data_IF_917453294734
#
_entry.id   IF_917453294734
#
_cell.length_a   1.000
_cell.length_b   1.000
_cell.length_c   1.000
_cell.angle_alpha   90.00
_cell.angle_beta   90.00
_cell.angle_gamma   90.00
#
_symmetry.space_group_name_H-M   'P 1'
#
loop_
_entity.id
_entity.type
_entity.pdbx_description
1 polymer ?
#
# COMPACT_ATOMS: atom_id res chain seq x y z
N UNK A 1 3.04 6.41 33.07
CA UNK A 1 2.66 4.45 32.89
C UNK A 1 3.69 4.68 31.41
N UNK A 2 4.40 4.03 30.71
CA UNK A 2 5.14 4.12 29.77
C UNK A 2 4.28 3.27 28.71
N UNK A 3 4.29 4.16 27.08
CA UNK A 3 3.58 3.61 26.36
C UNK A 3 4.13 2.78 25.04
N UNK A 4 4.33 1.85 24.92
CA UNK A 4 4.59 0.51 23.81
C UNK A 4 4.06 0.79 22.36
N UNK A 5 4.70 1.16 21.36
CA UNK A 5 4.28 1.02 20.16
C UNK A 5 5.76 0.63 19.19
N UNK A 6 5.29 0.28 17.67
CA UNK A 6 6.52 0.38 16.73
C UNK A 6 6.34 1.05 15.90
N UNK A 7 6.56 0.74 14.40
CA UNK A 7 6.27 2.39 13.38
C UNK A 7 5.92 1.39 12.45
N UNK A 8 5.53 0.14 11.97
CA UNK A 8 4.97 -0.52 11.06
C UNK A 8 5.64 -2.11 11.08
N UNK A 9 4.36 -2.87 10.72
CA UNK A 9 5.28 -4.32 10.67
C UNK A 9 5.50 -5.46 8.98
N UNK A 10 6.29 -5.97 9.29
CA UNK A 10 6.46 -6.68 7.83
C UNK A 10 5.36 -7.53 7.31
N UNK A 11 4.65 -7.04 6.03
CA UNK A 11 3.87 -7.23 5.43
C UNK A 11 3.83 -8.92 4.47
N UNK A 12 4.88 -9.30 4.29
CA UNK A 12 5.29 -10.34 3.25
C UNK A 12 4.69 -12.13 3.97
N UNK A 13 4.36 -11.75 4.94
CA UNK A 13 3.82 -12.43 6.45
C UNK A 13 4.97 -13.80 6.38
N UNK A 14 5.21 -15.15 7.27
CA UNK A 14 6.27 -15.39 7.66
C UNK A 14 6.33 -16.60 6.87
N UNK A 15 5.95 -17.05 5.67
CA UNK A 15 6.09 -18.14 4.60
C UNK A 15 5.24 -16.97 3.53
N UNK A 16 5.87 -15.87 3.44
CA UNK A 16 5.98 -15.12 2.43
C UNK A 16 4.43 -15.23 1.81
N UNK A 17 3.28 -15.64 1.74
CA UNK A 17 2.28 -15.78 1.81
C UNK A 17 1.50 -14.28 0.67
N UNK A 18 1.62 -13.49 1.20
CA UNK A 18 1.62 -12.44 0.25
C UNK A 18 2.08 -12.54 -1.63
N UNK A 19 3.30 -12.31 -1.31
CA UNK A 19 3.95 -12.90 -2.84
C UNK A 19 3.56 -14.16 -2.97
N UNK A 20 2.54 -15.24 -2.86
CA UNK A 20 2.20 -15.99 -3.49
C UNK A 20 1.12 -15.82 -4.20
N UNK A 21 0.44 -15.05 -3.02
CA UNK A 21 -1.08 -14.73 -3.31
C UNK A 21 -0.52 -13.28 -4.69
N UNK A 22 -0.07 -12.26 -4.44
CA UNK A 22 0.18 -11.73 -5.35
C UNK A 22 0.42 -12.50 -7.07
N UNK A 23 1.52 -13.17 -6.99
CA UNK A 23 1.94 -14.04 -8.45
C UNK A 23 0.35 -15.13 -8.57
N UNK A 24 -0.15 -15.45 -7.86
CA UNK A 24 -1.41 -16.09 -8.21
C UNK A 24 -2.16 -14.96 -9.04
N UNK A 25 -2.55 -14.11 -8.30
CA UNK A 25 -3.29 -13.13 -9.04
C UNK A 25 -2.97 -12.51 -10.28
N UNK A 26 -1.53 -11.83 -10.42
CA UNK A 26 -0.99 -12.01 -11.62
C UNK A 26 -0.96 -12.82 -12.91
N UNK A 27 -1.04 -13.95 -12.68
CA UNK A 27 -1.32 -15.45 -13.12
C UNK A 27 -2.86 -15.43 -13.82
N UNK A 28 -3.54 -15.19 -13.19
CA UNK A 28 -5.38 -14.98 -12.99
C UNK A 28 -4.98 -16.11 -12.79
N UNK A 29 -4.77 -16.41 -11.26
CA UNK A 29 -5.53 -18.04 -10.83
C UNK A 29 -6.41 -17.33 -9.44
N UNK A 30 -6.34 -16.47 -9.18
CA UNK A 30 -7.30 -16.02 -8.26
C UNK A 30 -8.22 -14.65 -9.21
N UNK A 31 -9.53 -13.76 -8.32
CA UNK A 31 -10.14 -13.14 -8.31
C UNK A 31 -9.44 -11.62 -7.63
N UNK A 32 -9.43 -10.79 -7.64
CA UNK A 32 -9.13 -9.35 -6.87
C UNK A 32 -9.94 -9.57 -5.50
N UNK A 33 -10.84 -10.15 -5.38
CA UNK A 33 -11.53 -10.65 -3.94
C UNK A 33 -10.63 -11.56 -3.62
N UNK A 34 -10.26 -12.65 -3.71
CA UNK A 34 -9.64 -13.49 -3.24
C UNK A 34 -8.08 -12.97 -2.41
N UNK A 35 -7.55 -11.89 -3.34
CA UNK A 35 -6.61 -11.33 -3.47
C UNK A 35 -6.41 -10.17 -1.97
N UNK A 36 -7.71 -9.46 -1.71
CA UNK A 36 -8.22 -8.57 -0.84
C UNK A 36 -8.44 -9.79 -0.12
N UNK A 37 -8.91 -10.81 0.45
CA UNK A 37 -9.06 -11.51 1.30
C UNK A 37 -7.84 -11.82 1.85
N UNK A 38 -7.01 -12.32 1.30
CA UNK A 38 -5.96 -13.16 1.84
C UNK A 38 -5.22 -11.39 2.81
N UNK A 39 -4.53 -10.65 1.97
CA UNK A 39 -4.27 -9.02 2.53
C UNK A 39 -4.95 -8.88 4.07
N UNK A 40 -6.35 -9.07 4.06
CA UNK A 40 -7.05 -8.82 5.11
C UNK A 40 -6.67 -9.87 6.35
N UNK A 41 -6.79 -11.35 5.95
CA UNK A 41 -5.75 -12.68 6.86
C UNK A 41 -4.37 -11.84 7.54
N UNK A 42 -3.79 -11.57 6.63
CA UNK A 42 -2.33 -11.24 7.11
C UNK A 42 -2.59 -10.12 8.13
N UNK A 43 -3.30 -9.09 7.51
CA UNK A 43 -3.19 -7.75 8.71
C UNK A 43 -3.88 -8.16 9.93
N UNK A 44 -5.22 -9.16 9.88
CA UNK A 44 -5.47 -9.59 11.14
C UNK A 44 -4.49 -10.55 12.18
N UNK A 45 -3.96 -11.56 11.25
CA UNK A 45 -2.97 -12.23 11.89
C UNK A 45 -1.49 -11.34 12.72
N UNK A 46 -1.29 -10.46 12.06
CA UNK A 46 -0.04 -9.52 12.34
C UNK A 46 -0.44 -8.45 13.16
N UNK A 47 -1.41 -7.96 13.25
CA UNK A 47 -2.62 -7.10 14.49
C UNK A 47 -2.40 -8.04 15.74
N UNK A 48 -3.36 -9.49 15.53
CA UNK A 48 -3.55 -10.23 16.80
C UNK A 48 -1.55 -10.42 17.13
N UNK A 49 -0.81 -11.03 16.28
CA UNK A 49 0.34 -11.18 17.11
C UNK A 49 1.13 -9.87 17.69
N UNK A 50 0.95 -8.81 17.56
CA UNK A 50 1.51 -7.40 18.03
C UNK A 50 0.41 -6.76 19.23
N UNK A 51 -1.07 -7.33 19.38
CA UNK A 51 -1.94 -7.25 20.74
C UNK A 51 -1.09 -8.10 21.33
N UNK A 52 -0.90 -9.59 21.32
CA UNK A 52 -0.18 -10.75 22.24
C UNK A 52 1.02 -10.45 22.84
N UNK A 53 1.72 -9.54 21.91
CA UNK A 53 3.34 -9.33 22.43
C UNK A 53 2.88 -7.41 23.58
N UNK A 54 1.84 -7.10 23.81
CA UNK A 54 1.66 -6.36 24.61
C UNK A 54 1.63 -4.94 24.60
N UNK A 55 1.49 -4.21 22.57
CA UNK A 55 1.50 -3.49 22.40
C UNK A 55 0.50 -2.60 22.66
N UNK A 56 0.47 -1.32 23.24
CA UNK A 56 -0.35 -0.20 23.51
C UNK A 56 -1.19 0.09 22.34
N UNK A 57 -0.34 0.09 21.12
CA UNK A 57 -0.98 1.13 19.80
C UNK A 57 -0.04 0.28 19.03
N UNK A 58 -1.16 -0.44 18.25
CA UNK A 58 -0.74 -1.14 16.74
C UNK A 58 -0.97 -0.22 15.61
N UNK A 59 0.38 -0.61 14.24
CA UNK A 59 0.04 0.40 13.51
C UNK A 59 -0.98 -0.10 12.43
N UNK A 60 -1.16 0.71 11.49
CA UNK A 60 -2.57 0.79 10.89
C UNK A 60 -2.17 1.84 9.69
N UNK A 61 -2.30 0.64 8.01
CA UNK A 61 -1.97 1.69 6.80
C UNK A 61 -0.80 1.70 6.58
N UNK A 62 0.24 0.56 7.15
CA UNK A 62 1.59 0.38 7.07
C UNK A 62 1.19 -1.56 6.17
N UNK A 63 0.43 -2.27 6.12
CA UNK A 63 -0.03 -2.94 5.24
C UNK A 63 0.34 -2.29 3.77
N UNK A 64 0.75 -2.87 2.51
CA UNK A 64 0.49 -2.55 1.44
C UNK A 64 0.43 -3.74 0.42
N UNK A 65 -0.06 -4.02 -0.94
CA UNK A 65 0.21 -5.03 -2.10
C UNK A 65 1.22 -5.10 -2.40
N UNK A 66 1.84 -3.84 -2.81
CA UNK A 66 3.04 -3.49 -3.69
C UNK A 66 3.89 -2.70 -3.07
N UNK A 67 3.51 -1.10 -2.74
CA UNK A 67 4.58 0.06 -1.70
C UNK A 67 3.31 1.00 -1.72
N UNK A 68 3.70 1.42 -0.16
CA UNK A 68 3.48 2.24 0.44
C UNK A 68 3.35 4.20 0.58
N UNK A 69 4.50 4.37 -0.45
CA UNK A 69 4.49 5.55 -1.43
C UNK A 69 3.22 5.78 -2.46
N UNK A 70 3.45 4.43 -3.65
CA UNK A 70 1.90 4.52 -4.11
C UNK A 70 0.73 4.41 -3.61
N UNK A 71 0.30 3.77 -2.89
CA UNK A 71 -1.16 3.43 -1.91
C UNK A 71 -1.54 5.08 -1.87
N UNK A 72 0.26 5.97 -1.17
CA UNK A 72 -0.51 7.50 -0.51
C UNK A 72 -0.59 8.10 -2.18
N UNK A 73 -0.06 7.83 -3.34
CA UNK A 73 -0.37 8.00 -4.27
C UNK A 73 -2.09 8.01 -4.85
N UNK A 74 -2.52 7.23 -4.59
CA UNK A 74 -3.66 6.43 -4.57
C UNK A 74 -4.78 7.15 -3.67
N UNK A 75 -4.30 7.34 -3.11
CA UNK A 75 -4.92 7.80 -1.97
C UNK A 75 -5.38 9.57 -2.22
N UNK A 76 -4.51 10.26 -2.37
CA UNK A 76 -4.13 11.79 -2.85
C UNK A 76 -4.53 12.18 -4.48
N UNK A 77 -5.19 11.07 -5.10
CA UNK A 77 -5.59 11.11 -6.38
C UNK A 77 -4.74 11.07 -7.94
N UNK A 78 -3.18 11.34 -7.35
CA UNK A 78 -2.11 11.63 -7.77
C UNK A 78 -1.85 10.49 -9.09
N UNK A 79 -2.52 9.90 -9.47
CA UNK A 79 -2.73 9.11 -10.74
C UNK A 79 -2.24 9.39 -12.60
N UNK A 80 -1.12 8.97 -12.59
CA UNK A 80 -0.91 9.81 -14.39
C UNK A 80 -1.43 9.72 -15.03
N UNK A 81 -2.04 10.52 -16.08
CA UNK A 81 -2.88 9.93 -16.91
C UNK A 81 -2.80 9.31 -18.20
N UNK A 82 -1.89 9.06 -18.21
CA UNK A 82 -1.58 7.34 -19.11
C UNK A 82 -1.95 6.42 -18.35
N UNK A 83 -2.55 6.31 -17.17
CA UNK A 83 -2.82 5.35 -16.31
C UNK A 83 -4.78 5.57 -16.39
N UNK A 84 -5.16 6.64 -16.94
CA UNK A 84 -6.91 6.78 -16.62
C UNK A 84 -7.19 6.59 -15.53
N UNK A 85 -8.32 6.22 -15.48
CA UNK A 85 -9.44 6.48 -13.98
C UNK A 85 -9.66 4.88 -13.52
N UNK A 86 -8.60 4.16 -14.32
CA UNK A 86 -8.78 2.42 -13.38
C UNK A 86 -8.42 2.78 -11.40
N UNK A 87 -9.42 2.08 -11.37
CA UNK A 87 -9.50 1.85 -10.31
C UNK A 87 -9.39 0.40 -9.63
N UNK A 88 -9.28 0.23 -8.64
CA UNK A 88 -9.11 -0.57 -8.02
C UNK A 88 -7.59 -1.55 -8.16
N UNK A 89 -7.23 -3.09 -8.00
CA UNK A 89 -5.59 -3.58 -7.64
C UNK A 89 -5.17 -3.85 -9.04
N UNK A 90 -6.05 -3.34 -10.08
CA UNK A 90 -5.81 -3.63 -11.50
C UNK A 90 -4.62 -2.37 -12.00
N UNK A 91 -5.66 -1.15 -11.79
CA UNK A 91 -4.83 0.27 -11.94
C UNK A 91 -3.35 -0.03 -11.33
N UNK A 92 -3.46 0.14 -9.85
CA UNK A 92 -2.33 -0.14 -8.48
C UNK A 92 -1.05 -0.76 -9.53
N UNK A 93 -1.17 -2.21 -9.88
CA UNK A 93 -0.70 -3.23 -10.65
C UNK A 93 0.26 -2.87 -11.46
N UNK A 94 -0.82 -2.03 -12.91
CA UNK A 94 -0.29 -1.31 -13.81
C UNK A 94 0.86 0.03 -13.51
N UNK A 95 0.62 0.29 -12.95
CA UNK A 95 1.39 1.42 -11.81
C UNK A 95 2.57 0.90 -11.32
N UNK A 96 2.74 -0.14 -11.00
CA UNK A 96 3.64 -0.54 -10.13
C UNK A 96 4.74 -1.24 -10.71
N UNK A 97 3.92 -2.24 -11.85
CA UNK A 97 4.74 -3.32 -12.95
C UNK A 97 4.72 -2.99 -13.54
N UNK A 98 3.94 -2.44 -14.67
CA UNK A 98 3.63 -1.94 -15.71
C UNK A 98 2.70 -3.25 -16.61
N UNK A 99 1.61 -4.06 -15.91
CA UNK A 99 0.70 -5.13 -16.44
C UNK A 99 0.31 -5.20 -15.41
N UNK A 100 -1.04 -5.53 -15.18
CA UNK A 100 -1.89 -6.52 -14.31
C UNK A 100 -1.68 -7.66 -14.73
N UNK A 101 -3.28 -8.35 -14.52
CA UNK A 101 -3.69 -9.72 -14.59
C UNK A 101 -4.45 -9.76 -16.14
N UNK A 102 -4.57 -8.68 -17.06
CA UNK A 102 -5.23 -9.21 -18.51
C UNK A 102 -3.91 -8.70 -19.40
N UNK A 103 -2.85 -8.47 -18.94
CA UNK A 103 -1.18 -9.08 -19.88
C UNK A 103 -1.14 -7.84 -20.57
N UNK A 104 -1.98 -6.37 -20.69
CA UNK A 104 -1.53 -5.64 -21.07
C UNK A 104 -0.40 -4.41 -20.50
N UNK A 105 0.27 -4.17 -21.93
CA UNK A 105 2.05 -3.73 -21.34
C UNK A 105 1.41 -2.27 -20.93
N UNK A 106 2.08 -1.35 -19.95
CA UNK A 106 2.06 -0.51 -19.30
C UNK A 106 3.44 0.10 -19.28
N UNK A 107 3.85 1.35 -19.59
CA UNK A 107 5.06 1.54 -18.75
C UNK A 107 4.72 1.49 -17.45
N UNK A 108 5.53 1.22 -16.60
CA UNK A 108 5.84 0.97 -14.69
C UNK A 108 6.20 2.37 -14.12
N UNK A 109 5.88 2.82 -13.03
CA UNK A 109 6.21 4.30 -12.61
C UNK A 109 7.24 3.56 -12.06
N UNK A 110 8.75 4.82 -11.92
CA UNK A 110 9.82 4.80 -11.96
C UNK A 110 9.99 3.98 -10.54
N UNK A 111 11.12 2.97 -9.75
CA UNK A 111 11.46 2.42 -8.69
C UNK A 111 12.46 2.82 -8.25
N UNK A 112 12.90 3.51 -7.12
CA UNK A 112 14.53 4.26 -6.49
C UNK A 112 14.28 3.01 -5.57
N UNK A 113 15.22 3.83 -4.54
CA UNK A 113 15.97 2.92 -3.36
C UNK A 113 15.05 3.75 -2.12
N UNK A 114 14.32 3.46 -1.13
CA UNK A 114 13.73 4.00 -0.08
C UNK A 114 15.01 4.31 1.05
N UNK A 115 15.52 5.48 0.51
CA UNK A 115 16.56 6.16 1.47
C UNK A 115 17.82 5.41 1.25
N UNK A 116 18.80 4.88 2.39
CA UNK A 116 19.70 4.18 2.39
C UNK A 116 19.41 2.63 2.18
N UNK A 117 18.02 2.41 2.33
CA UNK A 117 17.60 0.99 2.41
C UNK A 117 17.92 0.37 1.22
N UNK A 118 17.86 -1.31 1.33
CA UNK A 118 17.12 -1.67 0.12
C UNK A 118 16.09 -2.28 -0.38
N UNK A 119 14.79 -1.47 0.36
CA UNK A 119 13.67 -1.09 0.00
C UNK A 119 13.68 -0.82 -0.90
N UNK A 120 12.42 -0.64 -1.84
CA UNK A 120 12.31 0.12 -3.21
C UNK A 120 10.98 0.88 -3.21
N UNK A 121 10.82 2.27 -3.29
CA UNK A 121 9.49 2.36 -3.55
C UNK A 121 9.31 3.08 -5.21
N UNK A 122 7.82 3.31 -5.13
CA UNK A 122 7.39 4.01 -6.66
C UNK A 122 7.79 5.35 -6.45
N UNK A 123 8.38 6.10 -7.32
CA UNK A 123 7.76 7.75 -7.78
C UNK A 123 6.76 8.12 -7.73
N UNK A 124 6.31 8.91 -6.93
CA UNK A 124 5.21 9.63 -7.87
C UNK A 124 5.74 10.93 -8.77
N UNK A 125 4.21 10.66 -9.68
CA UNK A 125 4.96 11.56 -10.75
C UNK A 125 3.90 12.77 -10.96
N UNK A 126 4.50 14.06 -11.00
CA UNK A 126 3.23 14.97 -10.92
C UNK A 126 2.87 15.74 -12.11
N UNK A 127 1.64 16.13 -12.69
CA UNK A 127 1.77 16.90 -13.50
C UNK A 127 1.68 18.52 -13.36
N UNK A 128 2.09 19.16 -14.13
CA UNK A 128 1.91 20.60 -13.80
C UNK A 128 0.10 21.19 -13.38
N UNK A 129 0.19 21.59 -12.58
CA UNK A 129 -1.80 22.03 -12.43
C UNK A 129 -2.15 20.24 -11.54
N UNK A 130 -1.74 19.32 -11.03
CA UNK A 130 -1.74 18.13 -10.38
C UNK A 130 -3.33 18.76 -9.32
N UNK A 131 -4.59 18.31 -9.51
CA UNK A 131 -5.48 18.19 -8.83
C UNK A 131 -4.97 17.39 -7.44
N UNK A 132 -5.42 17.20 -6.47
CA UNK A 132 -5.20 16.63 -5.12
C UNK A 132 -6.71 16.39 -4.71
N UNK A 133 -7.23 14.73 -4.52
CA UNK A 133 -8.73 14.59 -4.37
C UNK A 133 -8.71 13.23 -3.69
N UNK A 134 -9.59 13.14 -2.34
CA UNK A 134 -9.13 12.07 -1.71
C UNK A 134 -9.90 10.89 -2.47
N UNK A 135 -9.88 9.87 -3.09
CA UNK A 135 -9.62 8.51 -4.04
C UNK A 135 -9.33 7.49 -3.05
N UNK A 136 -8.64 7.52 -2.22
CA UNK A 136 -8.55 6.04 -1.76
C UNK A 136 -8.59 5.73 -0.41
N UNK A 137 -9.62 5.08 0.34
CA UNK A 137 -10.04 4.59 1.49
C UNK A 137 -9.24 3.86 2.37
N UNK A 138 -8.45 3.52 1.91
CA UNK A 138 -7.21 2.21 2.32
C UNK A 138 -7.10 2.01 3.73
N UNK A 139 -6.33 3.87 4.33
CA UNK A 139 -5.76 4.19 5.65
C UNK A 139 -7.07 3.87 6.81
N UNK A 140 -8.77 4.42 6.34
CA UNK A 140 -9.46 4.69 7.14
C UNK A 140 -10.27 3.08 6.99
N UNK A 141 -9.97 2.13 6.37
CA UNK A 141 -10.25 1.01 5.82
C UNK A 141 -9.91 -0.01 7.26
N UNK A 142 -8.50 0.11 6.97
CA UNK A 142 -7.51 -0.58 8.02
C UNK A 142 -7.36 -0.27 9.29
N UNK A 143 -7.91 1.07 9.06
CA UNK A 143 -7.58 1.50 10.71
C UNK A 143 -9.49 0.93 11.28
N UNK A 144 -10.45 1.73 10.55
CA UNK A 144 -11.51 0.82 11.15
C UNK A 144 -11.79 -0.94 11.59
N UNK A 145 -11.16 -1.35 10.71
CA UNK A 145 -11.18 -2.64 10.94
C UNK A 145 -9.89 -2.66 12.17
N UNK A 146 -9.15 -2.45 12.35
CA UNK A 146 -7.91 -2.46 13.16
C UNK A 146 -9.06 -2.21 14.92
N UNK A 147 -9.89 -1.21 14.64
CA UNK A 147 -10.14 -0.48 15.79
C UNK A 147 -11.62 -1.71 16.08
N UNK A 148 -12.20 -2.23 15.16
CA UNK A 148 -13.08 -3.51 14.80
C UNK A 148 -13.06 -4.28 16.05
N UNK A 149 -11.78 -4.93 16.03
CA UNK A 149 -11.29 -5.83 16.68
C UNK A 149 -10.74 -5.48 17.88
N UNK A 150 -10.76 -4.42 18.37
CA UNK A 150 -10.53 -4.04 20.06
C UNK A 150 -9.42 -3.98 20.36
N UNK A 151 -8.71 -3.37 19.08
CA UNK A 151 -7.50 -2.83 19.38
C UNK A 151 -6.85 -1.40 19.07
N UNK A 152 -6.19 -0.81 19.79
CA UNK A 152 -6.14 1.00 19.71
C UNK A 152 -5.00 1.42 18.81
N UNK A 153 -5.89 1.67 17.51
CA UNK A 153 -5.25 2.06 16.13
C UNK A 153 -4.03 3.09 16.03
N UNK A 154 -2.83 3.46 15.81
CA UNK A 154 -1.88 4.14 15.29
C UNK A 154 -1.49 4.44 13.90
N UNK A 155 -2.47 4.93 13.22
CA UNK A 155 -2.52 5.26 11.41
C UNK A 155 -0.90 5.90 11.04
N UNK A 156 -0.31 5.15 9.97
CA UNK A 156 0.96 5.46 9.82
C UNK A 156 0.61 5.63 8.28
N UNK A 157 0.89 7.18 8.01
CA UNK A 157 0.70 8.30 7.00
C UNK A 157 1.95 8.67 6.22
N UNK A 158 2.32 8.22 5.22
CA UNK A 158 3.61 9.12 4.74
C UNK A 158 3.44 11.16 4.57
N UNK A 159 3.98 11.60 5.25
CA UNK A 159 3.82 12.82 5.65
C UNK A 159 3.86 13.70 4.11
N UNK A 160 3.08 15.02 3.59
CA UNK A 160 2.96 15.59 2.64
C UNK A 160 4.46 16.17 2.24
N UNK A 161 4.97 16.48 2.44
CA UNK A 161 6.43 16.97 2.27
C UNK A 161 7.22 16.13 1.68
N UNK A 162 7.38 14.70 2.64
CA UNK A 162 8.13 13.66 2.28
C UNK A 162 7.52 13.53 1.42
N UNK A 163 6.17 13.06 1.01
CA UNK A 163 5.72 12.61 -0.43
C UNK A 163 6.36 13.34 -1.54
N UNK A 164 5.88 14.84 -1.15
CA UNK A 164 6.16 16.15 -2.57
C UNK A 164 7.75 15.83 -3.07
N UNK A 165 9.03 15.87 -1.88
CA UNK A 165 10.02 15.86 -1.83
C UNK A 165 10.73 14.42 -2.70
N UNK A 166 9.70 13.64 -2.62
CA UNK A 166 10.28 12.13 -2.91
C UNK A 166 9.67 11.90 -4.24
N UNK A 167 8.69 13.00 -4.92
CA UNK A 167 8.05 12.95 -6.09
C UNK A 167 9.11 13.65 -7.25
N UNK A 168 8.72 13.33 -8.87
CA UNK A 168 8.88 13.72 -9.75
C UNK A 168 7.92 14.71 -10.70
N UNK A 169 8.63 15.86 -11.45
CA UNK A 169 7.52 16.61 -12.33
C UNK A 169 7.11 14.98 -13.01
N UNK A 170 6.27 15.31 -14.02
CA UNK A 170 6.10 14.58 -15.35
C UNK A 170 6.91 15.77 -16.60
N UNK A 171 7.52 15.01 -17.17
CA UNK A 171 7.79 15.69 -18.38
C UNK A 171 6.99 15.89 -20.04
#
# INVERSE_FOLDING_TARGET
>A
MIKIHNLGFPRIGAQRELKFALERYWRGEIEQTALAQEGRILRERHWQLQANCGLDYIPSGDFSFYDHVLDTSLMLGAIPERYGNEAGLDGYFRMARGQSHDGRPYRALEMTKWFDTNYHFLVPELAENQPFVLTGTKLFDETAELQALGHKAKPVLLGPLTWLWLAKAQA
#
